data_IF_066635068094
#
_entry.id   IF_066635068094
#
_cell.length_a   1.000
_cell.length_b   1.000
_cell.length_c   1.000
_cell.angle_alpha   90.00
_cell.angle_beta   90.00
_cell.angle_gamma   90.00
#
_symmetry.space_group_name_H-M   'P 1'
#
loop_
_entity.id
_entity.type
_entity.pdbx_description
1 polymer ?
#
# COMPACT_ATOMS: atom_id res chain seq x y z
N UNK A 1 -38.83 16.12 -28.83
CA UNK A 1 -39.93 17.15 -29.25
C UNK A 1 -39.73 17.40 -30.63
N UNK A 2 -38.85 17.64 -31.38
CA UNK A 2 -38.34 18.24 -32.47
C UNK A 2 -38.45 16.98 -33.82
N UNK A 3 -38.43 16.01 -33.61
CA UNK A 3 -38.63 14.53 -34.04
C UNK A 3 -40.20 14.53 -34.70
N UNK A 4 -41.15 14.41 -34.12
CA UNK A 4 -42.65 14.83 -34.25
C UNK A 4 -43.10 15.94 -34.86
N UNK A 5 -42.39 16.95 -35.00
CA UNK A 5 -42.80 18.32 -35.90
C UNK A 5 -42.30 17.56 -37.77
N UNK A 6 -41.51 16.75 -37.74
CA UNK A 6 -40.69 16.79 -39.24
C UNK A 6 -41.33 15.92 -39.54
N UNK A 7 -42.33 14.79 -38.83
CA UNK A 7 -43.07 13.59 -39.30
C UNK A 7 -44.26 13.86 -39.85
N UNK A 8 -44.79 14.87 -39.30
CA UNK A 8 -46.03 15.84 -39.30
C UNK A 8 -46.46 16.23 -40.97
N UNK A 9 -45.42 16.82 -40.91
CA UNK A 9 -45.59 17.81 -42.70
C UNK A 9 -45.41 17.07 -43.41
N UNK A 10 -44.57 15.81 -43.31
CA UNK A 10 -44.47 14.73 -44.90
C UNK A 10 -46.09 13.63 -45.16
N UNK A 11 -46.39 13.63 -43.75
CA UNK A 11 -48.05 12.89 -43.83
C UNK A 11 -49.01 13.33 -44.09
N UNK A 12 -49.53 15.31 -43.98
CA UNK A 12 -50.38 15.66 -44.33
C UNK A 12 -50.35 15.98 -45.90
N UNK A 13 -49.49 15.66 -46.72
CA UNK A 13 -49.27 15.85 -48.13
C UNK A 13 -49.81 14.45 -48.54
N UNK A 14 -49.49 13.16 -47.70
CA UNK A 14 -50.00 11.80 -48.21
C UNK A 14 -51.26 11.43 -47.98
N UNK A 15 -52.48 12.44 -47.60
CA UNK A 15 -53.22 11.68 -46.47
C UNK A 15 -54.56 12.19 -47.21
N UNK A 16 -54.66 11.69 -48.83
CA UNK A 16 -55.84 11.52 -49.81
C UNK A 16 -56.63 10.53 -49.25
N UNK A 17 -56.04 9.45 -48.84
CA UNK A 17 -56.97 8.09 -48.26
C UNK A 17 -56.87 7.93 -46.67
N UNK A 18 -57.88 7.64 -46.15
CA UNK A 18 -58.24 7.33 -44.76
C UNK A 18 -57.02 6.08 -44.29
N UNK A 19 -56.52 5.51 -44.82
CA UNK A 19 -55.88 4.37 -44.69
C UNK A 19 -54.34 4.96 -44.68
N UNK A 20 -53.84 5.83 -44.88
CA UNK A 20 -52.44 6.56 -44.54
C UNK A 20 -52.55 7.44 -43.64
N UNK A 21 -53.24 7.55 -42.93
CA UNK A 21 -54.00 8.08 -41.65
C UNK A 21 -53.88 7.25 -40.62
N UNK A 22 -54.24 5.97 -40.29
CA UNK A 22 -54.66 4.79 -40.21
C UNK A 22 -52.82 4.66 -39.55
N UNK A 23 -52.24 3.88 -40.59
CA UNK A 23 -50.82 3.39 -41.11
C UNK A 23 -50.37 4.54 -39.91
N UNK A 24 -50.08 6.04 -40.47
CA UNK A 24 -49.33 6.63 -39.64
C UNK A 24 -49.55 6.72 -38.20
N UNK A 25 -50.53 6.83 -38.05
CA UNK A 25 -50.93 6.76 -36.38
C UNK A 25 -50.48 5.26 -35.50
N UNK A 26 -50.43 4.14 -36.26
CA UNK A 26 -49.69 3.16 -35.76
C UNK A 26 -48.66 3.18 -35.71
N UNK A 27 -48.22 3.99 -36.63
CA UNK A 27 -46.35 3.91 -36.24
C UNK A 27 -46.04 4.72 -35.19
N UNK A 28 -46.60 6.07 -35.28
CA UNK A 28 -46.25 7.03 -34.17
C UNK A 28 -46.63 6.57 -32.54
N UNK A 29 -47.50 5.37 -32.65
CA UNK A 29 -47.98 4.82 -31.69
C UNK A 29 -47.07 3.85 -31.28
N UNK A 30 -46.11 2.66 -32.29
CA UNK A 30 -45.44 1.63 -32.01
C UNK A 30 -43.85 2.48 -31.81
N UNK A 31 -43.47 3.44 -32.60
CA UNK A 31 -42.47 4.52 -31.83
C UNK A 31 -42.43 4.43 -30.57
N UNK A 32 -43.63 5.13 -29.83
CA UNK A 32 -43.60 5.78 -28.85
C UNK A 32 -43.74 4.56 -27.58
N UNK A 33 -44.62 3.19 -28.21
CA UNK A 33 -43.96 2.54 -27.37
C UNK A 33 -42.54 1.33 -27.55
N UNK A 34 -41.78 1.71 -28.66
CA UNK A 34 -40.53 1.08 -28.26
C UNK A 34 -39.61 2.28 -27.87
N UNK A 35 -39.69 3.21 -28.22
CA UNK A 35 -38.67 3.92 -27.61
C UNK A 35 -38.04 3.97 -26.04
N UNK A 36 -38.98 3.25 -24.90
CA UNK A 36 -38.24 3.04 -23.62
C UNK A 36 -37.63 1.50 -23.84
N UNK A 37 -37.04 1.17 -24.84
CA UNK A 37 -36.51 -0.92 -25.01
C UNK A 37 -35.27 -0.18 -25.24
N UNK A 38 -35.20 1.04 -25.42
CA UNK A 38 -33.24 1.06 -25.73
C UNK A 38 -32.76 0.30 -26.85
N UNK A 39 -31.39 0.68 -27.18
CA UNK A 39 -30.74 -0.19 -28.19
C UNK A 39 -31.33 0.18 -29.94
N UNK A 40 -31.07 -1.10 -30.08
CA UNK A 40 -31.11 -1.90 -32.10
C UNK A 40 -32.99 -1.58 -31.96
N UNK A 41 -33.66 -1.69 -31.01
CA UNK A 41 -35.46 -2.08 -31.56
C UNK A 41 -35.57 -0.78 -32.00
N UNK A 42 -35.35 0.30 -31.85
CA UNK A 42 -36.08 1.73 -31.63
C UNK A 42 -36.24 2.14 -33.24
N UNK A 43 -35.22 1.10 -34.23
CA UNK A 43 -36.08 1.57 -35.19
C UNK A 43 -36.48 0.51 -35.89
N UNK A 44 -36.97 -0.38 -35.33
CA UNK A 44 -38.05 -1.81 -35.88
C UNK A 44 -39.12 -1.31 -36.61
N UNK A 45 -40.05 -0.19 -35.89
CA UNK A 45 -41.12 0.42 -36.69
C UNK A 45 -41.09 1.56 -37.70
N UNK A 46 -39.82 2.09 -37.47
CA UNK A 46 -39.01 3.15 -38.55
C UNK A 46 -39.17 2.44 -39.52
N UNK A 47 -38.21 1.38 -40.15
CA UNK A 47 -38.20 0.52 -40.35
C UNK A 47 -39.42 -0.15 -41.28
N UNK A 48 -40.07 -0.79 -40.28
CA UNK A 48 -41.74 -0.89 -40.33
C UNK A 48 -42.67 -0.09 -41.73
N UNK A 49 -42.30 1.14 -40.65
CA UNK A 49 -42.72 2.03 -41.72
C UNK A 49 -42.75 2.61 -43.34
N UNK A 50 -41.39 2.17 -43.36
CA UNK A 50 -40.87 2.65 -44.17
C UNK A 50 -40.97 1.54 -45.83
N UNK A 51 -40.69 0.22 -45.36
CA UNK A 51 -40.91 -0.80 -45.71
C UNK A 51 -42.27 -0.82 -46.18
N UNK A 52 -43.43 -0.88 -45.40
CA UNK A 52 -45.14 -0.14 -45.75
C UNK A 52 -45.48 0.60 -46.76
N UNK A 53 -44.54 2.08 -46.51
CA UNK A 53 -44.67 3.08 -47.59
C UNK A 53 -44.07 2.89 -49.00
N UNK A 54 -43.19 1.60 -49.08
CA UNK A 54 -42.53 1.48 -50.35
C UNK A 54 -43.27 0.87 -51.05
N UNK A 55 -44.13 -0.31 -50.39
CA UNK A 55 -45.09 -1.10 -50.43
C UNK A 55 -46.48 -0.84 -51.33
N UNK A 56 -46.53 0.44 -50.56
CA UNK A 56 -47.92 0.85 -50.83
C UNK A 56 -47.41 2.03 -52.44
N UNK A 57 -46.44 2.47 -52.41
CA UNK A 57 -45.98 3.21 -53.69
C UNK A 57 -45.67 2.67 -54.87
N UNK A 58 -46.13 1.17 -54.99
CA UNK A 58 -45.35 0.28 -55.89
C UNK A 58 -46.96 -0.45 -56.39
N UNK A 59 -47.77 0.29 -55.49
CA UNK A 59 -49.12 -0.58 -55.63
C UNK A 59 -49.83 0.29 -56.01
N UNK A 60 -49.71 1.37 -56.65
CA UNK A 60 -50.79 2.21 -57.17
C UNK A 60 -51.05 3.80 -56.97
N UNK A 61 -50.42 3.94 -55.48
CA UNK A 61 -50.64 5.45 -54.68
C UNK A 61 -49.32 6.40 -55.77
N UNK A 62 -49.73 6.80 -57.23
CA UNK A 62 -49.38 8.12 -57.85
C UNK A 62 -48.16 8.93 -57.44
N UNK A 63 -47.01 8.29 -56.09
CA UNK A 63 -46.06 9.23 -55.69
C UNK A 63 -44.52 9.33 -57.02
N UNK A 64 -44.89 10.30 -56.94
CA UNK A 64 -43.75 10.85 -57.82
C UNK A 64 -41.90 10.60 -57.18
N UNK A 65 -41.57 10.60 -57.94
CA UNK A 65 -39.77 10.08 -57.68
C UNK A 65 -39.30 10.94 -57.16
N UNK A 66 -40.01 12.03 -56.76
CA UNK A 66 -39.33 13.07 -55.93
C UNK A 66 -39.79 12.84 -54.14
N UNK A 67 -40.92 12.47 -54.47
CA UNK A 67 -41.22 11.76 -52.45
C UNK A 67 -41.19 10.41 -52.44
N UNK A 68 -40.32 9.23 -53.38
CA UNK A 68 -39.29 8.39 -53.18
C UNK A 68 -37.73 8.79 -52.97
N UNK A 69 -37.48 9.69 -53.52
CA UNK A 69 -35.51 10.22 -53.04
C UNK A 69 -35.73 11.17 -51.71
N UNK A 70 -37.23 11.92 -51.06
CA UNK A 70 -37.14 12.59 -50.13
C UNK A 70 -37.28 11.55 -48.87
N UNK A 71 -38.03 10.01 -49.51
CA UNK A 71 -38.02 9.35 -47.85
C UNK A 71 -37.36 8.52 -47.56
N UNK A 72 -36.10 8.00 -48.86
CA UNK A 72 -34.96 7.75 -48.90
C UNK A 72 -34.19 8.59 -47.96
N UNK A 73 -33.78 9.24 -48.65
CA UNK A 73 -32.62 10.95 -47.49
C UNK A 73 -33.31 10.94 -46.57
N UNK A 74 -34.39 11.25 -45.71
CA UNK A 74 -35.33 11.24 -44.59
C UNK A 74 -34.37 10.12 -43.85
N UNK A 75 -34.82 8.80 -43.60
CA UNK A 75 -34.41 7.18 -43.64
C UNK A 75 -33.03 7.40 -43.29
N UNK A 76 -31.85 7.88 -44.29
CA UNK A 76 -30.33 7.97 -44.38
C UNK A 76 -30.15 8.47 -43.37
N UNK A 77 -30.63 9.79 -43.61
CA UNK A 77 -30.71 10.98 -42.05
C UNK A 77 -30.82 10.67 -40.87
N UNK A 78 -31.79 10.08 -40.72
CA UNK A 78 -32.50 9.20 -39.19
C UNK A 78 -31.42 8.13 -39.03
N UNK A 79 -31.22 7.45 -39.77
CA UNK A 79 -29.88 6.42 -39.81
C UNK A 79 -28.48 7.04 -39.13
N UNK A 80 -28.34 7.38 -39.89
CA UNK A 80 -26.98 8.56 -40.04
C UNK A 80 -27.11 9.04 -38.66
N UNK A 81 -28.10 9.50 -37.99
CA UNK A 81 -27.93 10.67 -36.53
C UNK A 81 -28.53 9.33 -35.77
N UNK A 82 -29.21 8.17 -35.66
CA UNK A 82 -28.92 7.41 -34.77
C UNK A 82 -27.26 6.43 -34.69
N UNK A 83 -26.88 6.09 -35.83
CA UNK A 83 -25.26 5.61 -35.40
C UNK A 83 -24.38 6.58 -34.74
N UNK A 84 -24.66 8.15 -35.26
CA UNK A 84 -24.01 8.91 -34.08
C UNK A 84 -24.40 8.93 -32.62
N UNK A 85 -25.82 8.45 -32.47
CA UNK A 85 -26.17 9.01 -30.89
C UNK A 85 -25.83 7.83 -30.39
N UNK A 86 -25.87 6.26 -31.05
CA UNK A 86 -25.54 5.60 -30.62
C UNK A 86 -23.68 5.36 -30.10
N UNK A 87 -22.88 5.86 -31.35
CA UNK A 87 -21.36 6.41 -30.68
C UNK A 87 -21.15 7.40 -29.86
N UNK A 88 -22.12 8.06 -29.81
CA UNK A 88 -21.60 9.06 -28.72
C UNK A 88 -22.17 8.59 -27.26
N UNK A 89 -23.14 7.80 -27.49
CA UNK A 89 -23.47 7.22 -25.95
C UNK A 89 -22.85 6.33 -25.44
N UNK A 90 -21.98 5.22 -26.84
CA UNK A 90 -20.88 4.58 -26.09
C UNK A 90 -19.34 5.10 -25.32
N UNK A 91 -19.36 6.60 -26.51
CA UNK A 91 -18.39 7.44 -26.20
C UNK A 91 -18.41 7.87 -24.80
N UNK A 92 -19.35 8.32 -24.00
CA UNK A 92 -19.77 8.69 -22.82
C UNK A 92 -19.68 7.55 -21.79
N UNK A 93 -20.67 6.31 -22.16
CA UNK A 93 -20.37 5.08 -21.07
C UNK A 93 -18.52 5.38 -21.16
N UNK A 94 -17.95 4.80 -22.01
CA UNK A 94 -16.48 4.72 -21.56
C UNK A 94 -16.16 6.05 -20.88
N UNK A 95 -15.90 7.31 -21.10
CA UNK A 95 -15.73 8.07 -20.22
C UNK A 95 -15.98 7.96 -18.68
N UNK A 96 -17.45 7.71 -18.74
CA UNK A 96 -17.88 7.23 -17.20
C UNK A 96 -17.21 6.29 -16.94
N UNK A 97 -16.96 5.01 -16.94
CA UNK A 97 -16.01 3.76 -16.97
C UNK A 97 -14.68 4.36 -16.39
N UNK A 98 -13.95 5.31 -17.27
CA UNK A 98 -12.62 5.43 -17.25
C UNK A 98 -12.78 6.60 -15.80
N UNK A 99 -13.74 7.26 -15.78
CA UNK A 99 -13.76 8.52 -14.51
C UNK A 99 -14.19 7.47 -13.15
N UNK A 100 -14.94 6.72 -13.41
CA UNK A 100 -15.51 5.78 -12.18
C UNK A 100 -14.18 4.98 -11.56
N UNK A 101 -13.67 4.31 -12.69
CA UNK A 101 -12.08 3.67 -12.07
C UNK A 101 -10.96 4.76 -11.56
N UNK A 102 -11.29 5.88 -12.07
CA UNK A 102 -10.13 6.58 -11.82
C UNK A 102 -10.42 7.24 -10.05
N UNK A 103 -11.56 7.74 -9.73
CA UNK A 103 -12.24 7.95 -8.77
C UNK A 103 -12.01 6.87 -7.57
N UNK A 104 -12.47 5.75 -8.03
CA UNK A 104 -12.45 4.56 -6.93
C UNK A 104 -11.00 3.76 -6.79
N UNK A 105 -10.01 4.08 -7.64
CA UNK A 105 -8.95 3.78 -7.71
C UNK A 105 -7.78 4.58 -6.89
N UNK A 106 -7.78 5.61 -7.30
CA UNK A 106 -7.47 6.75 -6.57
C UNK A 106 -7.39 6.57 -4.84
N UNK A 107 -8.58 6.26 -4.73
CA UNK A 107 -9.02 6.90 -3.53
C UNK A 107 -8.24 5.39 -2.24
N UNK A 108 -8.33 4.02 -3.08
CA UNK A 108 -7.20 3.01 -3.15
C UNK A 108 -5.77 2.82 -2.61
N UNK A 109 -5.64 3.73 -3.87
CA UNK A 109 -3.78 4.11 -3.72
C UNK A 109 -3.53 4.89 -2.71
N UNK A 110 -4.64 5.99 -2.38
CA UNK A 110 -3.98 6.57 -1.18
C UNK A 110 -4.14 6.56 0.37
N UNK A 111 -5.25 5.26 0.57
CA UNK A 111 -5.35 4.98 1.51
C UNK A 111 -4.20 3.51 1.93
N UNK A 112 -3.47 2.96 1.18
CA UNK A 112 -2.60 1.81 1.04
C UNK A 112 -1.40 2.51 1.74
N UNK A 113 -0.68 1.82 2.72
CA UNK A 113 0.01 2.60 3.88
C UNK A 113 1.41 1.40 3.77
N UNK A 114 1.76 0.39 2.67
CA UNK A 114 3.10 -0.33 2.27
C UNK A 114 3.01 -0.53 0.89
N UNK A 115 4.28 -0.75 1.03
CA UNK A 115 4.56 -1.14 -0.69
C UNK A 115 3.49 -2.10 -1.30
N UNK A 116 3.11 -3.04 -1.07
CA UNK A 116 2.62 -4.17 -1.80
C UNK A 116 1.29 -3.60 -2.23
N UNK A 117 0.64 -3.17 -1.02
CA UNK A 117 -0.92 -2.97 -0.90
C UNK A 117 -0.68 -1.52 -1.89
N UNK A 118 0.02 -0.61 -2.27
CA UNK A 118 0.35 0.21 -3.25
C UNK A 118 0.80 -0.13 -4.41
N UNK A 119 1.33 -1.16 -4.98
CA UNK A 119 1.26 -2.09 -6.07
C UNK A 119 0.27 -2.32 -6.52
N UNK A 120 -0.27 -3.51 -5.53
CA UNK A 120 -1.96 -4.05 -5.34
C UNK A 120 -3.10 -3.20 -6.46
N UNK A 121 -3.19 -1.87 -5.46
CA UNK A 121 -3.75 -0.65 -5.58
C UNK A 121 -3.81 -0.15 -7.15
N UNK A 122 -2.51 0.17 -7.63
CA UNK A 122 -2.29 0.97 -8.94
C UNK A 122 -2.55 -0.17 -9.64
N UNK A 123 -1.61 -1.54 -10.05
CA UNK A 123 -2.08 -2.45 -10.39
C UNK A 123 -3.96 -2.49 -11.26
N UNK A 124 -4.79 -2.38 -9.66
CA UNK A 124 -5.89 -3.05 -9.75
C UNK A 124 -6.19 -1.75 -10.41
N UNK A 125 -5.71 -0.60 -10.59
CA UNK A 125 -6.49 0.51 -11.13
C UNK A 125 -6.05 0.50 -12.36
N UNK A 126 -5.02 0.61 -12.96
CA UNK A 126 -4.71 0.56 -14.38
C UNK A 126 -5.72 -0.47 -14.95
N UNK A 127 -5.50 -1.56 -14.66
CA UNK A 127 -6.58 -3.23 -15.02
C UNK A 127 -8.00 -2.31 -15.32
N UNK A 128 -8.43 -1.65 -14.15
CA UNK A 128 -9.72 -1.55 -14.18
C UNK A 128 -10.22 -0.13 -15.25
N UNK A 129 -9.33 0.37 -15.93
CA UNK A 129 -8.94 0.99 -17.21
C UNK A 129 -9.38 0.09 -18.88
N UNK A 130 -9.41 -1.43 -18.78
CA UNK A 130 -9.50 -2.06 -19.29
C UNK A 130 -8.36 -1.77 -20.96
N UNK A 131 -7.46 -1.19 -20.82
CA UNK A 131 -6.69 -0.92 -22.12
C UNK A 131 -5.83 -2.32 -22.22
N UNK A 132 -5.75 -3.27 -21.84
CA UNK A 132 -4.88 -4.02 -21.75
C UNK A 132 -5.20 -5.55 -20.96
N UNK A 133 -5.16 -6.74 -21.54
CA UNK A 133 -5.92 -7.93 -20.52
C UNK A 133 -4.45 -8.53 -19.81
N UNK A 134 -3.12 -8.12 -20.20
CA UNK A 134 -2.00 -8.09 -19.35
C UNK A 134 -1.02 -7.32 -19.49
N UNK A 135 -0.88 -7.09 -18.01
CA UNK A 135 -0.13 -5.70 -16.98
C UNK A 135 0.71 -6.70 -16.23
N UNK A 136 1.81 -5.64 -16.19
CA UNK A 136 2.94 -6.05 -14.85
C UNK A 136 3.28 -4.81 -14.42
N UNK A 137 3.56 -4.83 -13.20
CA UNK A 137 4.53 -3.77 -12.65
C UNK A 137 5.72 -4.52 -12.12
N UNK A 138 6.84 -3.59 -12.28
CA UNK A 138 8.50 -4.68 -12.40
C UNK A 138 8.92 -3.18 -11.31
N UNK A 139 9.06 -4.08 -10.32
CA UNK A 139 9.90 -2.69 -9.16
C UNK A 139 11.67 -3.25 -8.20
N UNK A 140 11.89 -2.61 -8.28
CA UNK A 140 13.42 -3.69 -7.83
C UNK A 140 13.43 -3.86 -6.45
N UNK A 141 13.75 -5.02 -5.94
CA UNK A 141 14.25 -5.74 -4.83
C UNK A 141 15.41 -5.80 -4.59
N UNK A 142 16.16 -4.92 -3.71
CA UNK A 142 17.54 -5.49 -3.31
C UNK A 142 18.79 -5.08 -4.55
N UNK A 143 17.90 -3.97 -5.75
CA UNK A 143 18.73 -3.87 -6.62
C UNK A 143 18.39 -4.68 -7.91
N UNK A 144 17.67 -5.78 -7.53
CA UNK A 144 17.04 -6.65 -9.23
C UNK A 144 15.93 -6.52 -9.11
N UNK A 145 15.72 -6.00 -10.48
CA UNK A 145 14.06 -5.98 -11.06
C UNK A 145 13.16 -7.19 -10.73
N UNK A 146 12.28 -7.54 -10.24
CA UNK A 146 11.36 -8.04 -9.87
C UNK A 146 9.55 -7.48 -10.61
N UNK A 147 8.79 -8.37 -10.53
CA UNK A 147 7.38 -8.48 -11.05
C UNK A 147 7.06 -8.31 -9.67
N UNK A 148 6.52 -7.01 -9.18
CA UNK A 148 5.49 -6.88 -7.64
C UNK A 148 4.34 -7.27 -7.75
N UNK A 149 3.63 -6.98 -8.81
CA UNK A 149 2.31 -7.02 -9.34
C UNK A 149 2.22 -6.98 -11.02
N UNK A 150 0.67 -8.05 -10.53
CA UNK A 150 0.42 -8.64 -12.26
C UNK A 150 -1.07 -8.80 -12.24
N UNK A 151 -1.50 -8.32 -13.29
CA UNK A 151 -2.48 -9.33 -14.34
C UNK A 151 -2.75 -10.18 -15.53
N UNK A 152 -3.43 -10.99 -15.77
CA UNK A 152 -3.29 -11.41 -16.65
C UNK A 152 -2.16 -13.19 -16.91
N UNK A 153 -1.42 -12.98 -18.42
CA UNK A 153 -0.41 -14.02 -18.26
C UNK A 153 0.52 -13.70 -17.51
N UNK A 154 0.70 -12.56 -16.82
CA UNK A 154 1.93 -12.11 -16.47
C UNK A 154 1.74 -12.26 -15.02
N UNK A 155 0.85 -13.21 -14.06
CA UNK A 155 -0.04 -13.51 -12.80
C UNK A 155 1.08 -14.44 -12.05
N UNK A 156 1.54 -15.22 -13.07
CA UNK A 156 2.34 -16.32 -12.75
C UNK A 156 3.58 -15.85 -12.01
N UNK A 157 4.48 -14.89 -12.89
CA UNK A 157 5.52 -14.22 -12.82
C UNK A 157 5.64 -13.72 -11.42
N UNK A 158 4.84 -13.31 -10.47
CA UNK A 158 4.47 -12.32 -9.41
C UNK A 158 5.92 -13.04 -8.44
N UNK A 159 6.67 -12.21 -8.24
CA UNK A 159 8.18 -12.39 -7.05
C UNK A 159 8.73 -13.15 -8.01
N UNK A 160 8.87 -13.57 -9.30
CA UNK A 160 9.94 -13.92 -9.94
C UNK A 160 11.41 -12.78 -10.49
N UNK A 161 12.54 -12.48 -10.05
CA UNK A 161 13.22 -11.57 -10.70
C UNK A 161 13.69 -11.98 -12.29
N UNK A 162 13.80 -10.49 -12.47
CA UNK A 162 14.22 -10.52 -13.91
C UNK A 162 15.31 -10.30 -14.32
N UNK A 163 16.20 -10.83 -15.05
CA UNK A 163 17.70 -10.70 -15.49
C UNK A 163 17.85 -9.85 -16.66
N UNK A 164 17.85 -8.63 -16.80
CA UNK A 164 18.32 -7.65 -17.85
C UNK A 164 19.20 -8.50 -18.31
N UNK A 165 19.68 -8.26 -19.68
CA UNK A 165 20.76 -8.80 -20.46
C UNK A 165 21.60 -7.46 -20.63
N UNK A 166 22.04 -6.82 -19.94
CA UNK A 166 23.17 -5.10 -19.71
C UNK A 166 22.78 -4.50 -18.71
N UNK A 167 24.02 -3.34 -18.89
CA UNK A 167 23.64 -2.84 -17.89
C UNK A 167 22.93 -1.96 -17.37
N UNK A 168 22.27 -1.61 -16.01
CA UNK A 168 21.34 -1.39 -15.58
C UNK A 168 21.14 0.44 -15.27
N UNK A 169 21.85 1.26 -16.27
CA UNK A 169 21.13 2.80 -15.37
C UNK A 169 21.08 3.61 -17.00
N UNK A 170 20.13 3.47 -17.97
CA UNK A 170 20.00 4.22 -19.08
C UNK A 170 18.47 4.02 -19.40
N UNK A 171 17.98 5.36 -20.04
CA UNK A 171 16.57 5.29 -21.04
C UNK A 171 16.62 3.45 -21.88
N UNK A 172 17.29 3.44 -22.17
CA UNK A 172 17.97 2.13 -23.01
C UNK A 172 17.18 0.61 -22.00
N UNK A 173 17.72 1.07 -20.65
CA UNK A 173 17.27 0.26 -19.69
C UNK A 173 15.83 -0.37 -19.55
N UNK A 174 14.57 0.48 -19.70
CA UNK A 174 13.51 0.49 -19.79
C UNK A 174 12.90 -0.20 -20.51
N UNK A 175 14.00 0.21 -21.78
CA UNK A 175 13.27 -0.59 -22.77
C UNK A 175 14.03 -2.30 -23.27
N UNK A 176 14.92 -2.49 -22.41
CA UNK A 176 16.09 -3.69 -22.44
C UNK A 176 14.82 -4.56 -21.14
N UNK A 177 14.40 -4.02 -20.42
CA UNK A 177 13.67 -4.16 -19.09
C UNK A 177 12.54 -4.84 -20.23
N UNK A 178 11.57 -4.32 -20.40
CA UNK A 178 10.05 -4.07 -20.87
C UNK A 178 10.34 -5.31 -21.60
N UNK A 179 11.49 -5.35 -22.56
CA UNK A 179 11.78 -6.44 -24.12
C UNK A 179 11.48 -7.66 -22.82
N UNK A 180 12.52 -7.93 -21.93
CA UNK A 180 12.68 -9.48 -20.98
C UNK A 180 11.37 -9.80 -20.48
N UNK A 181 10.54 -8.62 -20.20
CA UNK A 181 9.37 -8.49 -19.11
C UNK A 181 8.28 -9.51 -20.49
N UNK A 182 7.95 -8.97 -21.62
CA UNK A 182 7.53 -9.53 -22.28
C UNK A 182 7.83 -10.47 -23.34
N UNK A 183 8.97 -11.15 -22.83
CA UNK A 183 9.30 -12.43 -23.22
C UNK A 183 8.69 -13.47 -22.26
N UNK A 184 8.63 -12.77 -21.18
CA UNK A 184 7.93 -14.05 -20.09
C UNK A 184 6.48 -14.26 -20.68
N UNK A 185 5.51 -13.68 -21.75
CA UNK A 185 4.45 -13.89 -22.27
C UNK A 185 4.73 -14.77 -22.99
N UNK A 186 3.50 -16.02 -23.05
CA UNK A 186 3.31 -16.67 -23.77
C UNK A 186 2.94 -16.04 -25.53
N UNK A 187 3.80 -17.31 -26.78
CA UNK A 187 3.54 -15.72 -27.94
C UNK A 187 1.99 -15.79 -28.54
N UNK A 188 0.91 -15.86 -28.06
CA UNK A 188 -0.50 -15.80 -28.25
C UNK A 188 -0.97 -14.90 -27.19
N UNK A 189 -0.08 -14.47 -26.40
CA UNK A 189 -0.36 -13.02 -25.56
C UNK A 189 0.64 -12.46 -26.16
N UNK A 190 1.49 -12.52 -26.38
CA UNK A 190 2.66 -11.06 -26.99
C UNK A 190 1.79 -10.57 -28.50
N UNK A 191 1.96 -8.99 -27.87
CA UNK A 191 1.60 -8.43 -29.29
C UNK A 191 1.66 -6.82 -29.38
N UNK A 192 0.80 -5.84 -29.23
CA UNK A 192 0.98 -4.43 -29.03
C UNK A 192 1.63 -4.22 -27.23
N UNK A 193 2.42 -2.99 -27.51
CA UNK A 193 3.10 -2.92 -25.82
C UNK A 193 2.99 -1.62 -25.54
N UNK A 194 3.09 -1.44 -24.26
CA UNK A 194 3.18 0.05 -23.98
C UNK A 194 3.83 -0.09 -22.66
N UNK A 195 5.80 0.54 -22.70
CA UNK A 195 5.77 0.64 -21.21
C UNK A 195 5.58 2.44 -20.81
N UNK A 196 5.75 2.33 -19.72
CA UNK A 196 5.13 3.60 -18.86
C UNK A 196 6.56 3.57 -17.42
N UNK A 197 7.09 4.39 -17.40
CA UNK A 197 8.27 3.96 -16.08
C UNK A 197 7.43 4.85 -14.82
N UNK A 198 7.47 4.50 -13.84
CA UNK A 198 7.16 5.12 -12.47
C UNK A 198 8.11 5.46 -11.75
N UNK A 199 7.55 7.17 -11.69
CA UNK A 199 8.95 7.28 -10.86
C UNK A 199 8.49 8.41 -9.83
N UNK A 200 9.17 8.34 -8.60
CA UNK A 200 8.37 8.88 -7.57
C UNK A 200 9.56 9.92 -6.56
N UNK A 201 9.64 10.70 -5.99
CA UNK A 201 10.33 11.18 -5.34
C UNK A 201 12.08 11.65 -6.10
N UNK A 202 11.66 11.90 -7.43
CA UNK A 202 13.12 11.73 -7.81
C UNK A 202 14.04 10.67 -8.49
N UNK A 203 13.40 9.74 -8.29
CA UNK A 203 13.86 8.07 -8.26
C UNK A 203 12.94 7.75 -9.03
N UNK A 204 13.45 6.57 -9.98
CA UNK A 204 12.98 5.72 -10.79
C UNK A 204 12.60 4.42 -9.66
N UNK A 205 11.60 3.96 -9.96
CA UNK A 205 10.75 2.95 -8.95
C UNK A 205 9.92 1.61 -9.94
N UNK A 206 10.57 1.79 -10.89
CA UNK A 206 9.96 0.92 -11.51
C UNK A 206 9.28 0.89 -12.88
N UNK A 207 8.55 -0.04 -13.66
CA UNK A 207 7.91 0.29 -15.00
C UNK A 207 6.58 -0.84 -14.93
N UNK A 208 5.56 0.07 -15.52
CA UNK A 208 4.49 -0.74 -15.96
C UNK A 208 4.82 -0.89 -17.22
N UNK A 209 4.35 -2.41 -17.23
CA UNK A 209 4.09 -2.79 -18.84
C UNK A 209 3.04 -3.58 -18.88
N UNK A 210 2.42 -3.65 -20.28
CA UNK A 210 1.02 -3.58 -21.03
C UNK A 210 1.05 -4.18 -22.16
N UNK A 211 0.76 -5.42 -22.27
CA UNK A 211 0.25 -6.45 -23.47
C UNK A 211 -1.14 -6.39 -24.41
N UNK A 212 -1.36 -6.35 -25.42
CA UNK A 212 -2.62 -7.07 -25.69
C UNK A 212 -2.79 -6.84 -27.14
N UNK A 213 -3.04 -8.25 -27.79
CA UNK A 213 -2.87 -8.18 -28.85
C UNK A 213 -3.93 -7.31 -30.19
N UNK A 214 -3.00 -7.06 -31.44
CA UNK A 214 -3.65 -6.73 -32.93
C UNK A 214 -4.01 -5.32 -32.99
N UNK A 215 -4.23 -4.36 -31.88
CA UNK A 215 -4.13 -2.84 -31.83
C UNK A 215 -3.25 -1.89 -30.57
N UNK A 216 -2.35 -1.09 -31.58
CA UNK A 216 -1.70 -0.16 -30.84
C UNK A 216 -2.42 0.54 -30.27
N UNK A 217 -1.59 1.42 -29.11
CA UNK A 217 -2.56 2.15 -27.72
C UNK A 217 -2.02 3.64 -28.74
N UNK A 218 -3.35 3.85 -28.23
CA UNK A 218 -3.60 5.67 -28.68
C UNK A 218 -2.66 6.69 -27.58
N UNK A 219 -2.90 7.76 -28.26
CA UNK A 219 -1.66 8.31 -27.15
C UNK A 219 -2.70 9.18 -26.15
N UNK A 220 -4.13 8.64 -26.15
CA UNK A 220 -5.10 9.19 -24.86
C UNK A 220 -5.18 8.03 -24.20
N UNK A 221 -5.05 6.82 -24.66
CA UNK A 221 -4.56 5.39 -23.11
C UNK A 221 -3.39 5.45 -22.64
N UNK A 222 -2.17 5.90 -23.34
CA UNK A 222 -1.07 6.52 -23.07
C UNK A 222 -0.54 7.09 -21.93
N UNK A 223 -1.30 8.67 -22.38
CA UNK A 223 -1.72 9.29 -20.92
C UNK A 223 -2.47 9.32 -20.03
N UNK A 224 -3.57 8.47 -20.01
CA UNK A 224 -4.00 7.77 -18.37
C UNK A 224 -3.61 7.03 -18.18
N UNK A 225 -2.57 5.62 -18.87
CA UNK A 225 -1.53 4.81 -18.25
C UNK A 225 -0.31 5.66 -17.67
N UNK A 226 0.12 6.99 -17.86
CA UNK A 226 0.98 7.59 -17.56
C UNK A 226 0.56 8.21 -16.02
N UNK A 227 -0.76 8.30 -16.44
CA UNK A 227 -1.09 9.82 -15.06
C UNK A 227 -0.99 8.63 -13.72
N UNK A 228 -1.76 7.74 -14.12
CA UNK A 228 -1.62 6.50 -13.04
C UNK A 228 -0.61 6.00 -13.04
N UNK A 229 0.51 5.58 -13.68
CA UNK A 229 2.28 5.46 -13.10
C UNK A 229 2.39 6.70 -11.71
N UNK A 230 2.48 8.01 -12.71
CA UNK A 230 2.56 9.21 -11.57
C UNK A 230 1.92 8.57 -10.43
N UNK A 231 0.46 9.15 -10.30
CA UNK A 231 0.39 8.48 -9.11
C UNK A 231 0.12 7.15 -8.23
N UNK A 232 0.95 6.66 -8.94
CA UNK A 232 1.33 5.21 -8.24
C UNK A 232 3.30 5.38 -7.67
N UNK A 233 3.52 6.17 -8.92
CA UNK A 233 5.27 6.58 -8.39
C UNK A 233 4.63 7.87 -7.21
N UNK A 234 4.18 8.29 -6.78
CA UNK A 234 3.95 9.36 -6.18
C UNK A 234 3.99 8.97 -4.57
N UNK A 235 3.10 8.02 -4.94
CA UNK A 235 2.72 7.57 -3.48
C UNK A 235 3.57 6.37 -2.94
N UNK A 236 4.17 5.42 -3.49
CA UNK A 236 5.59 4.71 -3.12
C UNK A 236 6.73 5.47 -3.01
N UNK A 237 7.16 6.63 -3.71
CA UNK A 237 7.69 7.53 -3.33
C UNK A 237 7.80 8.34 -2.18
N UNK A 238 6.60 8.39 -1.57
CA UNK A 238 6.44 9.03 -0.49
C UNK A 238 6.20 7.74 0.33
N UNK A 239 6.34 6.95 0.46
CA UNK A 239 6.03 5.35 1.26
C UNK A 239 7.63 5.17 1.88
N UNK A 240 8.59 5.24 0.57
CA UNK A 240 10.03 4.97 0.21
C UNK A 240 10.45 6.51 1.43
N UNK A 241 10.20 7.59 1.55
CA UNK A 241 10.77 9.25 2.15
C UNK A 241 10.33 8.65 3.59
N UNK A 242 9.17 8.14 3.84
CA UNK A 242 9.14 7.83 5.17
C UNK A 242 9.20 6.91 6.16
N UNK A 243 10.04 5.57 5.23
CA UNK A 243 10.81 4.58 5.71
C UNK A 243 12.42 4.99 5.71
N UNK A 244 12.87 5.65 4.64
CA UNK A 244 14.24 6.70 4.80
C UNK A 244 14.12 7.15 5.99
N UNK A 245 13.38 8.26 6.34
CA UNK A 245 13.20 8.84 7.77
C UNK A 245 12.80 8.06 9.19
N UNK A 246 12.44 6.99 8.89
CA UNK A 246 12.08 6.49 10.33
C UNK A 246 13.72 5.51 10.28
N UNK A 247 14.27 4.99 9.59
CA UNK A 247 15.55 4.34 9.62
C UNK A 247 16.67 5.26 9.81
N UNK A 248 16.77 6.41 9.62
CA UNK A 248 17.50 7.72 10.13
C UNK A 248 17.67 7.90 11.54
N UNK A 249 15.72 7.54 11.60
CA UNK A 249 15.52 8.32 12.97
C UNK A 249 16.17 7.27 14.23
N UNK A 250 15.79 5.64 14.00
CA UNK A 250 16.56 4.59 14.62
C UNK A 250 17.75 4.49 14.38
N UNK A 251 18.61 5.00 13.38
CA UNK A 251 20.05 5.04 13.54
C UNK A 251 20.67 6.36 14.49
N UNK A 252 19.94 7.36 14.56
CA UNK A 252 20.65 8.72 15.56
C UNK A 252 20.04 7.93 16.72
N UNK A 253 19.19 7.43 17.23
CA UNK A 253 18.84 7.26 18.68
C UNK A 253 19.69 5.78 19.11
N UNK A 254 19.86 5.25 18.18
CA UNK A 254 20.90 3.91 18.49
C UNK A 254 22.50 4.40 18.62
N UNK A 255 22.54 5.85 17.96
CA UNK A 255 23.91 6.43 18.00
C UNK A 255 24.20 7.34 19.74
N UNK A 256 23.31 7.53 19.84
CA UNK A 256 22.98 8.63 21.10
C UNK A 256 22.99 7.52 22.34
N UNK A 257 22.26 6.28 22.12
CA UNK A 257 22.53 5.40 22.98
C UNK A 257 23.95 4.32 23.41
N UNK A 258 24.65 4.13 22.38
CA UNK A 258 25.97 4.52 22.15
C UNK A 258 26.67 5.03 22.84
N UNK A 259 26.90 6.19 22.78
CA UNK A 259 27.48 7.73 22.98
C UNK A 259 27.49 7.31 24.66
N UNK A 260 26.05 7.06 24.87
CA UNK A 260 25.81 7.16 26.55
C UNK A 260 26.75 6.20 27.30
N UNK A 261 26.66 5.01 26.53
CA UNK A 261 27.51 3.53 26.92
C UNK A 261 29.20 4.14 27.35
N UNK A 262 29.12 4.98 26.43
CA UNK A 262 30.60 5.12 26.48
C UNK A 262 30.99 5.92 27.60
N UNK A 263 29.85 7.13 27.85
CA UNK A 263 30.04 7.56 29.41
C UNK A 263 29.43 7.20 30.62
N UNK A 264 29.24 6.03 30.85
CA UNK A 264 29.02 5.11 31.98
C UNK A 264 29.93 4.21 32.19
N UNK A 265 30.94 4.04 31.57
CA UNK A 265 31.86 3.01 31.33
C UNK A 265 31.39 1.75 31.25
N UNK A 266 29.92 1.40 30.71
CA UNK A 266 29.68 0.48 30.46
C UNK A 266 30.29 -0.11 29.38
N UNK A 267 30.47 -1.66 29.57
CA UNK A 267 30.72 -2.33 28.27
C UNK A 267 30.25 -2.10 27.06
N UNK A 268 31.07 -2.12 26.26
CA UNK A 268 30.13 -1.39 24.69
C UNK A 268 29.54 -2.66 24.26
N UNK A 269 28.37 -1.99 23.74
CA UNK A 269 27.21 -2.84 23.02
C UNK A 269 26.31 -3.39 23.76
N UNK A 270 25.88 -3.20 25.22
CA UNK A 270 24.95 -3.32 26.22
C UNK A 270 23.62 -2.87 25.52
N UNK A 271 23.31 -1.57 25.08
CA UNK A 271 21.92 -0.89 24.53
C UNK A 271 21.81 -2.02 23.55
N UNK A 272 22.58 -1.94 22.57
CA UNK A 272 22.60 -2.80 20.97
C UNK A 272 21.86 -4.83 21.07
N UNK A 273 22.16 -4.82 22.41
CA UNK A 273 22.12 -6.46 22.46
C UNK A 273 20.90 -6.41 23.33
N UNK A 274 20.61 -5.56 24.34
CA UNK A 274 19.20 -5.30 25.49
C UNK A 274 18.24 -4.68 24.25
N UNK A 275 18.13 -4.06 23.06
CA UNK A 275 17.45 -3.64 22.30
C UNK A 275 16.95 -4.87 21.41
N UNK A 276 18.08 -5.88 20.91
CA UNK A 276 17.91 -6.75 19.64
C UNK A 276 17.01 -7.68 20.60
N UNK A 277 17.62 -8.11 22.08
CA UNK A 277 16.76 -9.09 22.77
C UNK A 277 15.12 -8.85 23.24
N UNK A 278 15.08 -7.67 23.59
CA UNK A 278 13.69 -7.02 23.55
C UNK A 278 12.88 -7.07 22.43
N UNK A 279 13.25 -6.80 21.54
CA UNK A 279 12.28 -6.69 20.04
C UNK A 279 12.38 -8.20 19.89
N UNK A 280 13.32 -8.96 19.67
CA UNK A 280 12.94 -9.96 19.84
C UNK A 280 11.89 -11.33 20.45
N UNK A 281 11.56 -10.69 21.71
CA UNK A 281 11.00 -11.58 22.78
C UNK A 281 9.48 -10.73 22.50
N UNK A 282 9.85 -9.37 22.26
CA UNK A 282 8.04 -8.49 21.52
C UNK A 282 7.61 -9.23 20.54
N UNK A 283 8.72 -9.39 19.17
CA UNK A 283 7.58 -10.28 17.98
C UNK A 283 7.44 -11.44 18.72
N UNK A 284 8.28 -12.67 19.07
CA UNK A 284 8.25 -13.82 19.83
C UNK A 284 6.51 -13.21 20.16
N UNK A 285 6.26 -12.74 21.05
CA UNK A 285 4.74 -12.91 21.91
C UNK A 285 3.76 -12.20 20.99
N UNK A 286 3.88 -11.51 19.53
CA UNK A 286 3.14 -11.16 18.69
C UNK A 286 2.90 -9.82 18.95
N UNK A 287 3.38 -9.02 19.47
CA UNK A 287 3.82 -7.38 19.08
C UNK A 287 3.54 -6.94 17.59
N UNK A 288 2.88 -5.54 17.67
CA UNK A 288 2.66 -5.20 16.04
C UNK A 288 4.03 -4.86 16.15
N UNK A 289 3.66 -4.10 14.69
CA UNK A 289 5.18 -3.32 14.36
C UNK A 289 5.27 -1.71 14.98
N UNK A 290 4.14 -1.58 15.26
CA UNK A 290 4.20 -0.09 15.78
C UNK A 290 4.55 -0.12 17.78
N UNK A 291 4.05 -1.24 18.60
CA UNK A 291 4.48 -1.20 19.57
C UNK A 291 5.84 -1.48 19.89
N UNK A 292 6.35 -2.67 18.60
CA UNK A 292 7.71 -3.11 18.73
C UNK A 292 8.77 -1.83 18.35
N UNK A 293 8.41 -0.89 17.84
CA UNK A 293 9.06 0.28 17.15
C UNK A 293 9.25 1.14 18.33
N UNK A 294 8.22 1.34 19.26
CA UNK A 294 7.91 1.95 20.22
C UNK A 294 9.06 1.36 21.27
N UNK A 295 9.17 0.28 22.14
CA UNK A 295 9.84 -0.43 22.39
C UNK A 295 11.41 -0.65 22.16
N UNK A 296 11.57 -0.26 20.79
CA UNK A 296 12.74 -0.09 20.97
C UNK A 296 13.72 1.12 20.73
N UNK A 297 12.45 2.02 20.77
CA UNK A 297 13.42 3.65 20.81
C UNK A 297 13.29 3.97 22.29
N UNK A 298 12.35 3.45 23.42
CA UNK A 298 12.00 3.23 24.24
C UNK A 298 13.66 2.39 25.18
N UNK A 299 13.77 1.76 24.66
CA UNK A 299 15.17 0.95 24.71
C UNK A 299 16.55 1.01 24.60
N UNK A 300 16.39 2.04 23.52
CA UNK A 300 17.47 3.23 23.50
C UNK A 300 17.84 4.11 24.38
N UNK A 301 16.74 4.77 24.48
CA UNK A 301 16.95 6.17 25.52
C UNK A 301 16.81 5.54 27.02
N UNK A 302 16.36 4.48 27.43
CA UNK A 302 16.06 4.42 28.97
C UNK A 302 17.04 5.17 29.65
N UNK A 303 18.66 5.12 29.49
CA UNK A 303 19.45 5.65 30.25
C UNK A 303 19.99 7.11 29.82
N UNK A 304 19.24 7.84 29.32
CA UNK A 304 19.59 8.88 28.49
C UNK A 304 19.70 9.99 29.62
N UNK A 305 18.70 9.95 30.91
CA UNK A 305 19.08 11.01 31.90
C UNK A 305 19.89 10.78 32.76
N UNK A 306 20.89 9.60 32.80
CA UNK A 306 22.50 9.35 33.10
C UNK A 306 22.79 10.91 32.49
N UNK A 307 22.87 11.60 31.58
CA UNK A 307 23.58 13.01 31.03
C UNK A 307 23.37 13.70 32.05
N UNK A 308 22.23 14.12 32.99
CA UNK A 308 22.49 14.86 34.13
C UNK A 308 22.97 14.07 35.33
N UNK A 309 23.09 13.37 35.67
CA UNK A 309 24.33 12.77 36.52
C UNK A 309 25.65 13.40 36.75
N UNK A 310 25.82 13.97 37.81
CA UNK A 310 27.05 14.03 38.23
C UNK A 310 28.13 12.77 37.70
N UNK A 311 29.82 13.53 37.59
CA UNK A 311 30.95 12.22 37.25
C UNK A 311 31.36 11.62 38.77
N UNK A 312 31.09 12.44 39.62
CA UNK A 312 31.66 11.74 41.12
C UNK A 312 30.51 10.76 41.21
N UNK A 313 29.57 10.60 41.22
CA UNK A 313 28.54 9.94 41.35
C UNK A 313 28.12 8.65 40.64
N UNK A 314 28.49 9.24 39.40
CA UNK A 314 28.37 7.92 38.23
C UNK A 314 29.13 7.19 38.26
N UNK A 315 30.71 7.46 38.18
CA UNK A 315 31.76 6.91 38.09
C UNK A 315 31.91 6.39 39.74
N UNK A 316 31.33 6.54 40.25
CA UNK A 316 32.23 6.37 41.77
C UNK A 316 32.64 5.26 42.09
N UNK A 317 33.60 4.98 42.56
CA UNK A 317 34.50 3.83 43.01
C UNK A 317 33.93 3.37 44.34
N UNK A 318 32.95 2.27 44.61
CA UNK A 318 32.62 2.14 46.09
C UNK A 318 30.31 1.69 46.03
N UNK A 319 30.33 1.91 47.32
CA UNK A 319 29.20 2.02 47.63
C UNK A 319 28.40 3.03 47.77
N UNK A 320 27.28 3.57 47.20
CA UNK A 320 26.55 4.74 47.45
C UNK A 320 25.90 5.04 48.38
N UNK A 321 25.97 6.06 48.95
CA UNK A 321 25.45 6.73 50.03
C UNK A 321 23.74 6.80 49.71
N UNK A 322 23.20 7.24 50.60
CA UNK A 322 21.41 7.45 50.36
C UNK A 322 21.29 8.43 49.59
N UNK A 323 22.08 9.49 49.15
CA UNK A 323 21.53 10.83 48.62
C UNK A 323 22.75 10.84 47.19
N UNK A 324 23.69 10.19 47.06
CA UNK A 324 23.67 9.42 46.11
C UNK A 324 23.06 8.91 44.83
N UNK A 325 22.43 7.57 46.23
CA UNK A 325 21.62 6.71 45.18
C UNK A 325 20.37 7.12 44.83
N UNK A 326 19.99 8.13 45.40
CA UNK A 326 18.76 9.08 45.00
C UNK A 326 19.20 10.14 43.13
N UNK A 327 20.29 10.77 43.21
CA UNK A 327 20.84 11.06 42.80
C UNK A 327 20.70 9.70 41.09
N UNK A 328 21.27 8.78 41.06
CA UNK A 328 21.36 7.52 40.38
C UNK A 328 19.77 7.45 40.02
N UNK A 329 19.08 6.83 40.96
CA UNK A 329 17.82 6.66 40.71
C UNK A 329 16.75 7.65 39.85
N UNK A 330 17.27 9.18 40.14
CA UNK A 330 16.63 10.00 39.35
C UNK A 330 16.83 10.18 37.92
N UNK A 331 17.45 9.45 37.47
CA UNK A 331 18.55 9.39 35.96
C UNK A 331 16.73 8.84 35.14
N UNK A 332 15.93 7.58 35.41
CA UNK A 332 14.49 7.64 34.93
C UNK A 332 13.34 9.13 34.69
N UNK A 333 13.49 9.01 36.05
CA UNK A 333 12.46 10.63 35.96
C UNK A 333 13.35 11.85 34.64
N UNK A 334 14.43 12.01 34.68
CA UNK A 334 14.93 13.03 34.48
C UNK A 334 15.08 13.05 32.81
N UNK A 335 15.34 11.66 32.41
CA UNK A 335 15.48 11.41 30.80
C UNK A 335 13.91 11.16 30.30
N UNK A 336 12.91 10.66 31.13
CA UNK A 336 11.31 11.45 30.79
C UNK A 336 11.25 12.45 30.54
N UNK A 337 11.56 13.52 31.45
CA UNK A 337 11.94 14.75 31.33
C UNK A 337 12.52 15.16 30.08
N UNK A 338 13.57 15.13 29.41
CA UNK A 338 13.85 15.08 28.61
C UNK A 338 13.54 14.87 27.17
N UNK A 339 12.49 13.93 26.96
CA UNK A 339 12.02 13.25 25.94
C UNK A 339 10.51 13.27 25.89
N UNK A 340 9.87 14.00 26.89
CA UNK A 340 8.50 13.88 26.76
C UNK A 340 8.08 14.99 25.98
N UNK A 341 8.50 16.17 26.03
CA UNK A 341 8.47 17.43 24.67
C UNK A 341 8.54 16.72 23.38
N UNK A 342 8.87 15.93 22.96
CA UNK A 342 9.05 15.22 21.72
C UNK A 342 7.64 14.85 21.24
N UNK A 343 6.96 14.89 20.41
CA UNK A 343 5.62 14.78 20.54
C UNK A 343 5.49 13.56 19.22
N UNK A 344 6.71 13.68 18.69
CA UNK A 344 7.00 12.28 18.01
C UNK A 344 7.28 10.91 18.50
N UNK A 345 7.43 10.69 19.79
CA UNK A 345 8.00 9.78 20.82
C UNK A 345 6.29 9.32 20.88
N UNK A 346 6.08 7.60 21.11
CA UNK A 346 4.73 7.26 21.46
C UNK A 346 4.61 7.29 23.08
N UNK A 347 3.48 7.46 23.82
CA UNK A 347 3.70 7.05 25.45
C UNK A 347 4.44 6.10 25.92
N UNK A 348 4.57 4.60 24.81
CA UNK A 348 4.76 3.37 25.60
C UNK A 348 6.53 4.17 25.35
N UNK A 349 7.03 4.27 24.88
CA UNK A 349 7.98 4.57 24.39
C UNK A 349 8.92 5.60 25.76
N UNK A 350 8.02 6.33 26.33
CA UNK A 350 8.17 7.60 27.70
C UNK A 350 8.09 6.59 28.30
N UNK A 351 7.16 5.71 28.83
CA UNK A 351 6.76 5.04 29.70
C UNK A 351 7.90 4.14 30.48
N UNK A 352 8.23 3.69 29.23
CA UNK A 352 9.51 2.87 28.94
C UNK A 352 10.77 3.09 30.07
N UNK A 353 11.69 4.39 29.54
CA UNK A 353 12.08 5.63 29.86
C UNK A 353 12.18 5.69 31.67
N UNK A 354 10.70 6.11 32.10
CA UNK A 354 10.48 6.39 33.36
C UNK A 354 10.39 5.19 34.03
N UNK A 355 9.85 3.84 33.63
CA UNK A 355 9.79 2.84 34.73
C UNK A 355 10.22 1.49 34.56
N UNK A 356 11.58 2.08 33.46
CA UNK A 356 12.74 0.71 33.32
C UNK A 356 13.33 -0.01 34.97
N UNK A 357 13.11 0.62 36.02
CA UNK A 357 13.42 0.32 37.35
C UNK A 357 12.08 -0.35 38.06
N UNK A 358 11.31 -0.31 37.19
CA UNK A 358 9.90 -0.12 38.94
C UNK A 358 10.47 -2.12 38.76
N UNK A 359 9.81 -2.53 39.77
CA UNK A 359 10.12 -3.65 40.00
C UNK A 359 8.64 -4.52 40.42
N UNK A 360 8.38 -5.50 39.95
CA UNK A 360 7.33 -6.63 40.01
C UNK A 360 6.28 -6.56 41.31
N UNK A 361 7.30 -6.16 42.50
CA UNK A 361 6.92 -6.60 44.06
C UNK A 361 6.44 -5.15 44.50
N UNK A 362 6.58 -3.95 43.80
CA UNK A 362 6.61 -2.33 44.37
C UNK A 362 8.13 -1.44 44.99
N UNK A 363 8.85 -2.50 44.65
CA UNK A 363 9.75 -2.03 45.68
C UNK A 363 11.40 -1.52 44.89
N UNK A 364 10.63 -1.03 43.44
CA UNK A 364 11.65 -0.80 42.54
C UNK A 364 11.08 0.89 42.51
N UNK A 365 11.90 2.07 41.27
CA UNK A 365 11.49 3.16 41.20
C UNK A 365 11.29 3.29 40.11
N UNK A 366 10.58 4.85 39.60
CA UNK A 366 10.30 6.18 40.62
C UNK A 366 9.31 6.23 41.16
N UNK A 367 8.57 5.20 40.78
CA UNK A 367 6.88 5.70 41.36
C UNK A 367 6.22 4.43 41.99
N UNK A 368 7.02 3.26 42.38
CA UNK A 368 6.65 2.30 43.60
C UNK A 368 5.54 1.52 42.56
N UNK A 369 5.62 1.59 41.15
CA UNK A 369 4.20 0.71 40.72
C UNK A 369 4.57 -0.71 41.14
N UNK A 370 3.32 -1.26 40.67
CA UNK A 370 3.39 -2.96 41.67
C UNK A 370 2.21 -3.75 40.24
N UNK A 371 3.10 -4.89 39.81
CA UNK A 371 2.60 -5.88 39.55
C UNK A 371 2.11 -5.34 37.93
N UNK A 372 0.69 -5.33 37.30
CA UNK A 372 0.39 -5.10 35.98
C UNK A 372 0.22 -3.55 36.04
N UNK A 373 0.05 -2.48 37.57
CA UNK A 373 0.33 -1.20 37.11
C UNK A 373 1.95 -0.43 36.39
N UNK A 374 2.73 -1.25 36.52
CA UNK A 374 3.69 -1.53 35.87
C UNK A 374 3.57 -1.44 34.18
N UNK A 375 3.96 -0.41 33.37
CA UNK A 375 3.62 -0.32 32.16
C UNK A 375 4.37 -1.71 31.29
N UNK A 376 3.81 -2.17 30.12
CA UNK A 376 4.10 -3.20 30.00
C UNK A 376 5.70 -3.70 29.02
N UNK A 377 5.70 -2.15 28.11
CA UNK A 377 7.23 -2.30 27.77
C UNK A 377 8.31 -2.21 29.07
N UNK A 378 8.00 -1.32 29.79
CA UNK A 378 8.87 -1.68 31.06
C UNK A 378 9.19 -2.97 31.29
N UNK A 379 8.09 -3.94 31.58
CA UNK A 379 8.42 -5.17 32.79
C UNK A 379 8.86 -6.02 31.61
N UNK A 380 8.48 -5.92 30.25
CA UNK A 380 9.19 -7.16 29.37
C UNK A 380 10.83 -6.78 29.28
N UNK A 381 11.12 -4.97 29.17
CA UNK A 381 12.39 -4.74 29.10
C UNK A 381 13.05 -5.23 30.13
N UNK A 382 12.94 -4.94 31.45
CA UNK A 382 13.33 -5.53 32.39
C UNK A 382 14.11 -6.23 32.49
N UNK A 383 13.31 -7.44 32.42
CA UNK A 383 13.82 -9.15 31.73
C UNK A 383 14.88 -8.73 31.42
N UNK A 384 15.27 -8.20 30.39
CA UNK A 384 16.29 -8.62 29.23
C UNK A 384 17.29 -7.41 29.58
N UNK A 385 16.93 -6.36 30.38
CA UNK A 385 18.63 -5.61 30.90
C UNK A 385 19.26 -6.74 32.49
N UNK A 386 18.45 -7.01 32.95
CA UNK A 386 18.82 -8.02 34.02
C UNK A 386 19.60 -8.81 33.36
N UNK A 387 19.19 -9.39 32.73
CA UNK A 387 19.99 -10.57 31.74
C UNK A 387 21.14 -10.21 31.19
N UNK A 388 20.89 -9.14 30.60
CA UNK A 388 22.09 -8.75 29.57
C UNK A 388 23.06 -8.11 30.63
N UNK A 389 22.90 -7.80 31.89
CA UNK A 389 23.60 -7.25 33.25
C UNK A 389 24.24 -8.59 33.80
N UNK A 390 23.60 -9.56 33.89
CA UNK A 390 24.35 -10.78 34.61
C UNK A 390 25.28 -11.49 33.68
N UNK A 391 25.35 -11.36 32.35
CA UNK A 391 26.06 -12.16 31.11
C UNK A 391 27.15 -11.49 30.64
N UNK A 392 26.21 -9.98 31.03
CA UNK A 392 27.54 -9.56 30.26
C UNK A 392 29.19 -8.99 31.19
N UNK A 393 30.14 -9.08 30.55
CA UNK A 393 31.39 -8.71 31.89
C UNK A 393 31.47 -7.29 32.22
N UNK A 394 31.70 -6.71 33.54
CA UNK A 394 31.65 -5.19 34.06
C UNK A 394 32.89 -5.80 34.61
N UNK A 395 33.55 -3.86 34.89
CA UNK A 395 34.89 -3.79 34.80
C UNK A 395 35.38 -4.02 35.99
N UNK A 396 34.40 -4.64 37.04
CA UNK A 396 34.26 -5.43 38.19
C UNK A 396 33.39 -5.94 38.49
N UNK A 397 32.78 -7.22 37.67
CA UNK A 397 32.11 -8.13 37.61
C UNK A 397 32.41 -9.26 36.10
N UNK A 398 32.59 -10.42 36.15
CA UNK A 398 32.75 -11.64 35.73
C UNK A 398 31.50 -12.06 34.94
N UNK A 399 31.21 -12.16 33.41
CA UNK A 399 29.95 -12.27 33.25
C UNK A 399 29.50 -14.07 33.77
N UNK A 400 28.69 -14.11 34.00
CA UNK A 400 27.74 -15.54 34.68
C UNK A 400 27.60 -16.33 33.56
N UNK A 401 27.91 -17.68 33.71
CA UNK A 401 27.17 -18.56 32.57
C UNK A 401 26.02 -18.27 32.43
N UNK A 402 25.39 -18.65 31.61
CA UNK A 402 24.08 -18.72 30.93
C UNK A 402 23.08 -19.35 31.67
N UNK A 403 23.46 -20.89 32.09
CA UNK A 403 22.76 -21.53 33.52
C UNK A 403 22.21 -20.60 34.61
N UNK A 404 23.21 -20.29 34.72
CA UNK A 404 23.23 -19.70 35.93
C UNK A 404 22.61 -18.06 36.11
N UNK A 405 22.44 -17.52 34.68
CA UNK A 405 21.81 -16.26 34.78
C UNK A 405 20.00 -16.64 34.39
N UNK A 406 20.13 -18.00 33.58
CA UNK A 406 18.45 -18.41 33.65
C UNK A 406 18.09 -18.68 35.09
N UNK A 407 18.76 -19.40 35.80
CA UNK A 407 18.01 -19.65 37.40
C UNK A 407 18.29 -18.18 37.71
N UNK A 408 18.94 -17.26 37.94
CA UNK A 408 18.59 -16.56 38.55
C UNK A 408 17.08 -15.67 38.17
N UNK A 409 16.85 -15.37 36.73
CA UNK A 409 15.86 -14.89 36.05
C UNK A 409 14.75 -15.68 36.78
N UNK A 410 14.82 -17.23 36.99
CA UNK A 410 13.35 -17.98 37.84
C UNK A 410 13.36 -17.31 39.32
N UNK A 411 14.48 -17.06 39.64
CA UNK A 411 14.46 -16.76 41.39
C UNK A 411 13.92 -15.52 41.30
N UNK A 412 13.91 -14.55 40.70
CA UNK A 412 13.51 -13.06 40.64
C UNK A 412 11.98 -13.39 39.91
N UNK A 413 11.21 -14.14 39.29
CA UNK A 413 10.20 -13.75 38.96
C UNK A 413 8.98 -14.13 39.91
N UNK A 414 7.94 -13.00 39.86
CA UNK A 414 6.97 -12.58 40.81
C UNK A 414 7.87 -11.70 41.78
N UNK A 415 8.94 -10.96 42.10
CA UNK A 415 9.66 -10.36 42.88
C UNK A 415 10.43 -9.08 42.10
N UNK A 416 11.43 -9.04 41.37
CA UNK A 416 11.74 -8.31 40.59
C UNK A 416 11.49 -8.55 39.15
N UNK A 417 10.88 -9.24 38.57
CA UNK A 417 10.46 -8.97 37.05
C UNK A 417 9.22 -9.80 37.16
N UNK A 418 8.08 -9.56 36.11
CA UNK A 418 7.37 -10.16 35.45
C UNK A 418 7.15 -11.74 35.57
N UNK A 419 6.24 -12.20 35.85
CA UNK A 419 6.75 -14.05 35.44
C UNK A 419 6.32 -14.69 34.19
N UNK A 420 5.34 -13.91 33.77
CA UNK A 420 5.22 -14.02 32.18
C UNK A 420 6.50 -13.65 31.39
N UNK A 421 6.79 -12.60 31.36
CA UNK A 421 7.97 -12.20 30.43
C UNK A 421 9.80 -12.53 30.64
N UNK A 422 9.48 -13.05 31.78
CA UNK A 422 10.34 -14.36 32.72
C UNK A 422 10.43 -16.26 31.92
N UNK A 423 8.94 -16.10 32.10
CA UNK A 423 8.99 -17.53 31.47
C UNK A 423 9.11 -17.51 29.15
N UNK A 424 8.46 -16.26 29.05
CA UNK A 424 8.65 -16.18 27.52
C UNK A 424 9.86 -15.74 26.91
N UNK A 425 10.72 -15.13 28.01
CA UNK A 425 12.17 -14.94 27.28
C UNK A 425 13.26 -16.40 27.71
N UNK A 426 12.81 -17.24 28.95
CA UNK A 426 13.69 -18.16 28.90
C UNK A 426 13.14 -18.87 27.51
N UNK A 427 11.83 -19.49 27.00
CA UNK A 427 11.33 -19.88 26.08
C UNK A 427 12.38 -19.63 24.64
N UNK A 428 12.30 -18.05 24.63
CA UNK A 428 13.16 -17.56 22.96
C UNK A 428 14.25 -18.15 23.71
N UNK A 429 15.10 -17.74 24.57
CA UNK A 429 16.63 -18.60 24.79
C UNK A 429 16.46 -19.78 24.21
N UNK A 430 15.85 -20.63 24.97
CA UNK A 430 16.01 -22.32 24.47
C UNK A 430 15.73 -22.80 23.19
N UNK A 431 14.98 -22.12 22.40
CA UNK A 431 14.57 -22.36 20.84
C UNK A 431 15.62 -21.59 20.34
N UNK A 432 16.53 -20.72 20.50
CA UNK A 432 17.36 -20.11 19.96
C UNK A 432 18.40 -21.23 19.79
N UNK A 433 18.74 -22.46 20.97
CA UNK A 433 19.45 -23.00 21.22
C UNK A 433 19.58 -24.20 20.61
N UNK A 434 18.74 -24.27 20.15
CA UNK A 434 17.95 -25.40 19.46
C UNK A 434 18.14 -25.22 17.82
N UNK A 435 17.74 -24.71 17.58
CA UNK A 435 17.83 -24.27 16.23
C UNK A 435 19.52 -23.72 15.85
N UNK A 436 20.13 -23.25 16.38
CA UNK A 436 21.89 -23.25 16.11
C UNK A 436 22.14 -24.66 16.47
N UNK A 437 21.87 -25.74 17.02
CA UNK A 437 22.46 -27.36 17.42
C UNK A 437 21.43 -27.76 15.88
N UNK A 438 20.25 -27.54 15.23
CA UNK A 438 20.24 -28.04 14.05
C UNK A 438 20.57 -27.33 12.89
N UNK A 439 21.36 -26.09 13.09
CA UNK A 439 21.75 -25.80 11.74
C UNK A 439 23.64 -25.82 11.41
N UNK A 440 24.25 -26.34 12.82
CA UNK A 440 25.56 -26.97 12.73
C UNK A 440 25.54 -28.49 13.07
N UNK A 441 24.69 -29.49 13.01
CA UNK A 441 24.17 -30.80 12.76
C UNK A 441 24.05 -31.08 11.03
#
# INVERSE_FOLDING_TARGET
MWGLAVGGGGLLWAASTGQTLLLAGLTVALCALTWPLGGRWRWVPLLGFVATFLLSAVWGAGLSLAGLLGALLLVGGLGALGLRDSALTGEVTGLRQVAAALQGGSGRLVEANRAEDIVRAGVALVAELGFAPHLAYVGYVRGLPQVLGARGAFAEYVHRPIFPAGDSHSVQADHALADEVLALLPPEARGEHLSVPVTGGGHDLGLLVLSRPGVPFSADERGLVESCACLMGAQLGQWEAICELRDANDLTLRSLGAALERRDDETGGHTARVVSASVRLAQALGWDEERVAALRRGAYLHDLGKLAIPDRVLHKRGPLDTEERRIIESHSVIGYNLLQDLHFLPAETLDLVRHHHERWDGSGYPARLRGHDIPEAARLFAVVDVYDALTSARPYKPAWPRAQALQELRAQAGRQLDPHYVAAFIRMLEAEEQDDVRLVS
#
